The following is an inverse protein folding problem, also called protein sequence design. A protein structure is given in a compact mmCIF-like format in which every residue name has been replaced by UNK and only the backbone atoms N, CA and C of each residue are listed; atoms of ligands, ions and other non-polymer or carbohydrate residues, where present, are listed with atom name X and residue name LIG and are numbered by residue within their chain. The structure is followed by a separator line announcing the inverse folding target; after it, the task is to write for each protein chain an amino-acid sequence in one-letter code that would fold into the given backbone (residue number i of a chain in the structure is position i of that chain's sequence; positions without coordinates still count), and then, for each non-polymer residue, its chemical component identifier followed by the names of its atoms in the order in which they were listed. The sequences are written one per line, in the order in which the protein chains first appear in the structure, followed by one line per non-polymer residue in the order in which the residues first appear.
data_IF_948695603489
#
_entry.id   IF_948695603489
#
_cell.length_a   1.000
_cell.length_b   1.000
_cell.length_c   1.000
_cell.angle_alpha   90.00
_cell.angle_beta   90.00
_cell.angle_gamma   90.00
#
_symmetry.space_group_name_H-M   'P 1'
#
loop_
_entity.id
_entity.type
_entity.pdbx_description
1 polymer ?
#
# COMPACT_ATOMS: atom_id res chain seq x y z
N UNK A 1 -25.95 -17.95 -0.69
CA UNK A 1 -25.45 -17.20 0.85
C UNK A 1 -23.66 -16.86 0.68
N UNK A 2 -23.76 -18.84 1.23
CA UNK A 2 -22.21 -18.05 1.07
C UNK A 2 -21.17 -18.06 0.00
N UNK A 3 -21.29 -18.76 -0.83
CA UNK A 3 -20.97 -18.67 -1.82
C UNK A 3 -21.10 -17.02 -2.86
N UNK A 4 -21.64 -16.56 -2.63
CA UNK A 4 -22.25 -15.27 -2.78
C UNK A 4 -21.20 -13.80 -1.76
N UNK A 5 -20.80 -14.63 -0.87
CA UNK A 5 -19.82 -14.01 -0.28
C UNK A 5 -18.49 -13.89 -0.51
N UNK A 6 -17.86 -15.41 -1.21
CA UNK A 6 -16.67 -15.85 -1.37
C UNK A 6 -16.73 -15.01 -2.80
N UNK A 7 -17.50 -15.21 -3.82
CA UNK A 7 -17.62 -14.16 -5.06
C UNK A 7 -16.98 -12.56 -5.09
N UNK A 8 -18.24 -12.05 -3.85
CA UNK A 8 -17.91 -10.84 -3.30
C UNK A 8 -16.89 -10.55 -2.91
N UNK A 9 -16.11 -11.07 -1.88
CA UNK A 9 -14.53 -11.23 -1.63
C UNK A 9 -13.86 -11.19 -2.44
N UNK A 10 -13.64 -12.09 -3.56
CA UNK A 10 -12.92 -12.33 -4.62
C UNK A 10 -12.82 -11.54 -5.32
N UNK A 11 -13.87 -10.67 -5.87
CA UNK A 11 -14.08 -9.05 -6.82
C UNK A 11 -14.10 -8.15 -6.00
N UNK A 12 -14.05 -8.29 -4.76
CA UNK A 12 -14.07 -6.41 -4.00
C UNK A 12 -12.00 -6.81 -3.53
N UNK A 13 -11.30 -7.63 -3.33
CA UNK A 13 -9.49 -7.97 -3.69
C UNK A 13 -9.16 -7.71 -4.56
N UNK A 14 -9.78 -8.11 -6.10
CA UNK A 14 -9.71 -7.75 -7.22
C UNK A 14 -9.77 -6.32 -7.92
N UNK A 15 -10.96 -5.98 -7.09
CA UNK A 15 -11.19 -4.18 -7.35
C UNK A 15 -10.85 -3.77 -6.42
N UNK A 16 -10.33 -3.61 -5.63
CA UNK A 16 -9.47 -3.24 -4.63
C UNK A 16 -7.92 -3.20 -5.15
N UNK A 17 -7.31 -4.25 -5.22
CA UNK A 17 -5.92 -4.50 -5.70
C UNK A 17 -6.00 -3.51 -7.25
N UNK A 18 -6.85 -3.12 -8.17
CA UNK A 18 -7.06 -2.60 -9.20
C UNK A 18 -7.35 -0.98 -8.60
N UNK A 19 -8.40 -0.68 -7.61
CA UNK A 19 -8.08 1.18 -7.14
C UNK A 19 -7.26 1.44 -6.04
N UNK A 20 -7.32 2.62 -6.64
CA UNK A 20 -6.43 3.81 -6.10
C UNK A 20 -6.17 3.44 -4.71
N UNK A 21 -4.65 2.97 -4.24
CA UNK A 21 -4.97 3.08 -2.36
C UNK A 21 -4.62 4.27 -1.80
N UNK A 22 -3.66 4.92 -2.52
CA UNK A 22 -4.01 6.24 -1.99
C UNK A 22 -3.09 7.20 -3.07
N UNK A 23 -3.65 8.75 -3.10
CA UNK A 23 -2.67 9.65 -4.19
C UNK A 23 -1.97 10.06 -2.85
N UNK A 24 -0.78 10.54 -3.37
CA UNK A 24 0.35 11.44 -2.93
C UNK A 24 0.65 12.62 -3.69
N UNK A 25 -0.29 13.86 -3.19
CA UNK A 25 -0.11 14.91 -3.68
C UNK A 25 1.23 15.48 -3.05
N UNK A 26 1.94 15.81 -4.26
CA UNK A 26 3.91 16.60 -3.73
C UNK A 26 3.04 18.13 -3.78
N UNK A 27 2.40 18.79 -3.00
CA UNK A 27 2.29 20.28 -2.18
C UNK A 27 2.95 20.67 -1.84
N UNK A 28 3.57 22.32 -2.34
CA UNK A 28 4.69 23.13 -2.14
C UNK A 28 6.00 23.60 -3.21
N UNK A 29 6.86 24.08 -3.19
CA UNK A 29 8.05 24.11 -4.16
C UNK A 29 8.25 23.19 -4.79
N UNK A 30 8.72 21.91 -4.32
CA UNK A 30 9.06 20.55 -4.87
C UNK A 30 8.10 20.42 -6.02
N UNK A 31 6.49 20.44 -5.52
CA UNK A 31 5.47 19.71 -6.95
C UNK A 31 5.25 21.55 -7.69
N UNK A 32 6.25 22.45 -7.23
CA UNK A 32 5.85 23.93 -8.41
C UNK A 32 7.77 23.03 -9.53
N UNK A 33 8.05 22.80 -9.32
CA UNK A 33 9.10 22.47 -9.81
C UNK A 33 9.11 21.16 -10.80
N UNK A 34 8.34 20.08 -10.23
CA UNK A 34 7.84 18.84 -11.33
C UNK A 34 6.78 19.17 -11.95
N UNK A 35 7.11 18.34 -13.53
CA UNK A 35 5.92 18.57 -14.37
C UNK A 35 4.53 17.58 -14.24
N UNK A 36 3.25 18.37 -14.19
CA UNK A 36 2.18 17.89 -13.36
C UNK A 36 1.78 16.12 -13.86
N UNK A 37 2.52 15.43 -14.90
CA UNK A 37 2.55 14.22 -14.70
C UNK A 37 3.34 13.59 -13.80
N UNK A 38 3.56 14.04 -12.84
CA UNK A 38 4.49 13.58 -11.67
C UNK A 38 3.27 14.52 -10.31
N UNK A 39 2.95 15.00 -10.39
CA UNK A 39 2.29 15.82 -9.09
C UNK A 39 1.15 14.84 -8.79
N UNK A 40 0.59 14.07 -9.42
CA UNK A 40 -0.69 13.60 -9.49
C UNK A 40 -0.32 12.10 -9.30
N UNK A 41 0.41 11.40 -8.47
CA UNK A 41 1.17 9.91 -8.15
C UNK A 41 -0.06 9.39 -7.70
N UNK A 42 -1.05 8.49 -8.11
CA UNK A 42 -1.49 7.50 -7.69
C UNK A 42 -1.25 6.03 -7.77
N UNK A 43 -0.95 5.84 -6.59
CA UNK A 43 -0.58 4.22 -6.60
C UNK A 43 -1.68 3.38 -6.03
N UNK A 44 -1.99 2.63 -6.85
CA UNK A 44 -2.85 1.41 -6.93
C UNK A 44 -1.53 -0.11 -6.37
N UNK A 45 -2.04 -0.96 -5.20
CA UNK A 45 -1.83 -1.72 -4.62
C UNK A 45 -0.57 -2.37 -5.55
N UNK A 46 -1.28 -2.90 -6.67
CA UNK A 46 0.06 -3.58 -7.95
C UNK A 46 0.74 -2.67 -8.28
N UNK A 47 0.31 -1.16 -8.52
CA UNK A 47 0.92 -0.12 -9.25
C UNK A 47 2.33 0.09 -8.49
N UNK A 48 1.94 0.24 -7.30
CA UNK A 48 3.26 0.25 -6.16
C UNK A 48 4.42 -1.12 -6.37
N UNK A 49 3.95 -2.24 -6.48
CA UNK A 49 4.69 -3.39 -6.67
C UNK A 49 5.68 -3.02 -8.14
N UNK A 50 5.18 -2.78 -8.90
CA UNK A 50 5.59 -2.65 -10.06
C UNK A 50 6.23 -1.65 -10.61
N UNK A 51 6.39 -0.80 -9.50
CA UNK A 51 7.62 0.27 -9.30
C UNK A 51 8.38 0.63 -8.56
N UNK A 52 8.31 -0.62 -7.09
CA UNK A 52 9.22 -0.85 -6.61
C UNK A 52 10.90 -0.72 -7.06
N UNK A 53 10.90 -1.50 -8.30
CA UNK A 53 11.93 -1.50 -9.11
C UNK A 53 12.52 -0.43 -9.72
N UNK A 54 11.67 0.67 -9.93
CA UNK A 54 12.04 1.45 -10.83
C UNK A 54 12.38 2.74 -9.92
N UNK A 55 12.28 2.86 -8.46
CA UNK A 55 12.43 3.64 -7.21
C UNK A 55 14.38 3.62 -7.20
N UNK A 56 15.11 2.52 -7.30
CA UNK A 56 16.13 1.99 -6.54
C UNK A 56 16.62 1.49 -8.43
N UNK A 57 17.38 2.34 -9.22
CA UNK A 57 18.45 2.06 -10.28
C UNK A 57 19.69 1.43 -10.07
N UNK A 58 20.06 2.05 -8.72
CA UNK A 58 21.36 1.96 -8.07
C UNK A 58 21.49 0.49 -7.87
N UNK A 59 20.51 -0.05 -7.28
CA UNK A 59 20.18 -1.74 -6.71
C UNK A 59 20.65 -2.42 -7.39
N UNK A 60 20.98 -4.29 -6.97
CA UNK A 60 21.10 -4.41 -7.62
C UNK A 60 19.91 -5.56 -8.30
N UNK A 61 19.73 -5.76 -9.56
CA UNK A 61 17.97 -5.55 -10.09
C UNK A 61 17.41 -7.24 -9.26
N UNK A 62 18.41 -8.25 -9.29
CA UNK A 62 18.21 -9.52 -8.72
C UNK A 62 17.35 -9.39 -6.94
N UNK A 63 18.09 -8.30 -6.11
CA UNK A 63 17.32 -8.34 -5.09
C UNK A 63 16.36 -7.65 -5.54
N UNK A 64 15.73 -6.44 -5.80
CA UNK A 64 14.43 -5.76 -5.90
C UNK A 64 13.52 -6.81 -7.10
N UNK A 65 13.78 -7.39 -7.80
CA UNK A 65 12.71 -8.49 -7.78
C UNK A 65 12.40 -9.36 -7.17
N UNK A 66 13.58 -10.18 -6.18
CA UNK A 66 12.91 -10.73 -5.10
C UNK A 66 11.99 -9.65 -4.05
N UNK A 67 12.32 -8.71 -3.75
CA UNK A 67 11.41 -7.85 -2.98
C UNK A 67 10.23 -7.84 -3.42
N UNK A 68 9.99 -7.82 -5.21
CA UNK A 68 9.14 -7.28 -6.04
C UNK A 68 7.88 -8.68 -6.17
N UNK A 69 8.75 -9.91 -6.04
CA UNK A 69 7.98 -11.11 -5.98
C UNK A 69 7.43 -11.62 -4.56
N UNK A 70 8.32 -11.39 -3.33
CA UNK A 70 8.14 -11.82 -2.23
C UNK A 70 6.62 -10.39 -1.63
N UNK A 71 6.91 -9.25 -2.42
CA UNK A 71 5.59 -7.88 -1.85
C UNK A 71 3.94 -8.67 -2.59
N UNK A 72 4.42 -9.33 -3.71
CA UNK A 72 3.28 -9.88 -4.60
C UNK A 72 2.77 -10.97 -4.19
N UNK A 73 3.42 -11.52 -3.38
CA UNK A 73 2.79 -12.93 -2.55
C UNK A 73 2.42 -12.77 -1.59
N UNK A 74 3.32 -11.86 -0.50
CA UNK A 74 2.16 -11.80 0.57
C UNK A 74 1.31 -10.91 0.64
N UNK A 75 1.08 -9.96 -0.16
CA UNK A 75 0.00 -9.09 -0.16
C UNK A 75 -1.10 -9.39 -0.81
N UNK A 76 -0.97 -10.20 -2.12
CA UNK A 76 -1.97 -10.44 -3.00
C UNK A 76 -1.95 -12.08 -2.79
N UNK A 77 -1.23 -12.74 -2.77
CA UNK A 77 -1.42 -14.34 -3.50
C UNK A 77 -1.96 -14.94 -2.29
N UNK A 78 -1.08 -14.87 -0.93
CA UNK A 78 -1.32 -15.52 0.29
C UNK A 78 -2.87 -14.85 0.45
N UNK A 79 -3.39 -13.72 0.74
CA UNK A 79 -4.69 -13.42 0.81
C UNK A 79 -5.99 -14.56 0.04
N UNK A 80 -5.34 -14.43 -1.64
CA UNK A 80 -6.38 -15.20 -2.17
C UNK A 80 -6.21 -16.47 -1.75
N UNK A 81 -5.26 -16.84 -1.96
CA UNK A 81 -5.10 -18.57 -1.18
C UNK A 81 -5.78 -18.89 0.36
N UNK A 82 -5.76 -17.92 0.63
CA UNK A 82 -6.69 -18.22 2.25
C UNK A 82 -8.21 -18.21 1.95
N UNK A 83 -8.63 -17.01 1.29
CA UNK A 83 -9.88 -16.97 0.99
C UNK A 83 -10.36 -18.25 0.13
N UNK A 84 -9.96 -18.63 -1.38
CA UNK A 84 -9.59 -20.07 -1.76
C UNK A 84 -9.73 -21.29 -0.81
N UNK A 85 -9.31 -21.28 0.05
CA UNK A 85 -8.82 -22.66 1.65
C UNK A 85 -10.11 -22.68 2.30
N UNK A 86 -10.41 -21.29 2.48
CA UNK A 86 -12.66 -21.09 3.04
C UNK A 86 -12.95 -21.42 2.12
N UNK A 87 -13.21 -21.42 1.18
CA UNK A 87 -13.96 -21.94 0.22
C UNK A 87 -14.30 -23.18 -0.20
N UNK A 88 -12.84 -24.00 0.00
CA UNK A 88 -13.25 -25.30 0.05
C UNK A 88 -13.27 -26.00 0.92
N UNK A 89 -13.33 -25.72 2.69
CA UNK A 89 -13.80 -26.32 3.11
C UNK A 89 -15.35 -26.54 3.16
N UNK A 90 -15.95 -24.90 3.42
CA UNK A 90 -16.90 -25.00 3.19
C UNK A 90 -18.14 -25.60 2.39
N UNK A 91 -17.51 -25.84 0.95
CA UNK A 91 -17.82 -26.56 -0.08
C UNK A 91 -17.84 -27.88 0.01
N UNK A 92 -16.78 -28.61 0.79
CA UNK A 92 -16.53 -30.01 0.56
C UNK A 92 -16.96 -30.57 2.40
N UNK A 93 -18.15 -31.53 2.07
CA UNK A 93 -18.21 -31.99 3.41
C UNK A 93 -16.81 -32.94 3.39
N UNK A 94 -16.01 -32.45 4.26
CA UNK A 94 -14.73 -33.15 4.84
C UNK A 94 -15.09 -33.84 5.75
N UNK A 95 -14.01 -35.40 6.11
CA UNK A 95 -14.20 -36.04 7.01
C UNK A 95 -13.52 -34.92 8.58
N UNK A 96 -13.64 -35.22 9.78
CA UNK A 96 -12.96 -34.39 10.67
C UNK A 96 -12.13 -34.41 11.08
N UNK A 97 -10.67 -35.57 11.14
CA UNK A 97 -9.68 -35.34 10.43
C UNK A 97 -9.03 -34.43 9.46
N UNK A 98 -9.26 -34.56 8.50
CA UNK A 98 -9.07 -33.85 7.37
C UNK A 98 -9.47 -32.55 7.21
N UNK A 99 -10.58 -32.32 7.65
CA UNK A 99 -11.24 -30.79 8.21
C UNK A 99 -10.48 -30.02 9.31
N UNK A 100 -9.73 -30.66 10.33
CA UNK A 100 -9.01 -30.18 11.16
C UNK A 100 -7.60 -29.44 10.67
N UNK A 101 -7.15 -30.46 9.93
CA UNK A 101 -5.71 -30.57 8.82
C UNK A 101 -5.97 -28.88 8.30
N UNK A 102 -7.13 -28.96 7.53
CA UNK A 102 -7.66 -27.65 6.80
C UNK A 102 -7.63 -26.58 7.60
N UNK A 103 -8.08 -26.28 8.34
CA UNK A 103 -8.11 -25.34 9.10
C UNK A 103 -6.81 -24.52 9.76
N UNK A 104 -6.18 -25.71 10.24
CA UNK A 104 -4.62 -25.40 10.68
C UNK A 104 -3.61 -25.05 9.66
N UNK A 105 -4.01 -25.30 8.30
CA UNK A 105 -3.38 -25.02 7.34
C UNK A 105 -3.89 -23.58 6.42
N UNK A 106 -4.94 -22.89 6.95
CA UNK A 106 -5.81 -21.82 6.66
C UNK A 106 -5.30 -20.94 7.81
N UNK A 107 -5.11 -21.17 9.21
CA UNK A 107 -4.51 -20.46 9.74
C UNK A 107 -3.26 -20.13 9.66
N UNK A 108 -2.43 -21.24 9.45
CA UNK A 108 -0.76 -20.94 8.83
C UNK A 108 -1.42 -19.36 7.90
N UNK A 109 -2.15 -19.87 6.57
CA UNK A 109 -2.25 -18.72 5.33
C UNK A 109 -2.40 -17.99 5.93
N UNK A 110 -3.56 -17.61 6.75
CA UNK A 110 -4.36 -16.18 7.12
C UNK A 110 -2.83 -15.21 7.98
N UNK A 111 -2.14 -15.91 9.07
CA UNK A 111 -0.58 -15.37 9.55
C UNK A 111 0.18 -14.99 8.89
N UNK A 112 0.47 -15.44 7.27
CA UNK A 112 0.92 -15.18 6.15
C UNK A 112 0.50 -13.41 5.66
N UNK A 113 -0.75 -13.65 5.27
CA UNK A 113 -1.48 -12.39 4.73
C UNK A 113 -1.57 -11.18 5.34
N UNK A 114 -0.36 -10.13 4.68
CA UNK A 114 0.38 -9.21 5.56
C UNK A 114 0.14 -7.99 4.95
N UNK A 115 -1.50 -8.20 4.68
CA UNK A 115 -2.46 -7.13 4.14
C UNK A 115 -2.73 -5.89 4.77
N UNK A 116 -3.13 -6.10 6.03
CA UNK A 116 -3.59 -5.35 7.38
C UNK A 116 -2.21 -4.37 7.74
N UNK A 117 -1.02 -5.62 8.39
CA UNK A 117 0.35 -5.14 8.26
C UNK A 117 0.62 -4.48 7.71
N UNK A 118 0.50 -4.15 5.75
CA UNK A 118 0.96 -3.32 4.67
C UNK A 118 0.56 -1.84 4.88
N UNK A 119 -0.88 -2.49 5.08
CA UNK A 119 -1.70 -0.95 5.03
C UNK A 119 -1.35 0.36 6.72
N UNK A 120 -1.24 -0.64 7.57
CA UNK A 120 -0.87 0.13 9.19
C UNK A 120 0.92 0.84 8.40
N UNK A 121 1.61 -0.26 7.54
CA UNK A 121 2.94 0.42 7.43
C UNK A 121 3.00 1.71 6.43
N UNK A 122 2.21 1.69 5.33
CA UNK A 122 2.07 2.52 4.30
C UNK A 122 1.11 3.99 5.52
N UNK A 123 0.09 4.14 6.26
CA UNK A 123 -0.39 4.81 6.70
C UNK A 123 0.79 5.36 8.05
N UNK A 124 1.69 4.74 8.63
CA UNK A 124 2.28 4.81 9.03
C UNK A 124 3.81 5.91 8.47
N UNK A 125 4.34 5.30 7.85
CA UNK A 125 4.94 5.89 6.66
C UNK A 125 4.38 7.42 6.17
N UNK A 126 3.06 7.96 5.63
CA UNK A 126 2.63 9.03 5.29
C UNK A 126 2.74 9.87 6.96
N UNK A 127 2.40 9.23 7.74
CA UNK A 127 2.56 10.30 8.94
C UNK A 127 3.81 10.60 9.16
N UNK A 128 4.47 9.69 9.54
CA UNK A 128 5.92 10.29 9.52
C UNK A 128 6.47 10.89 8.36
N UNK A 129 6.10 11.04 7.18
CA UNK A 129 6.25 12.29 6.27
C UNK A 129 5.91 13.24 6.25
N UNK A 130 4.62 13.61 6.98
CA UNK A 130 3.78 14.89 7.26
C UNK A 130 4.56 15.61 8.45
N UNK A 131 5.14 14.88 9.21
CA UNK A 131 6.24 15.19 10.16
C UNK A 131 7.45 15.70 9.88
N UNK A 132 7.99 15.07 8.97
CA UNK A 132 9.17 15.23 8.53
C UNK A 132 9.32 16.46 7.20
N UNK A 133 8.43 16.73 6.86
CA UNK A 133 7.62 18.05 5.79
C UNK A 133 7.65 19.12 6.92
N UNK A 134 6.72 18.65 8.16
CA UNK A 134 7.03 20.22 9.09
C UNK A 134 7.78 20.86 9.72
N UNK A 135 8.90 19.39 10.15
CA UNK A 135 10.11 19.84 10.47
C UNK A 135 11.00 20.75 9.23
N UNK A 136 10.75 20.34 8.00
CA UNK A 136 11.49 20.87 7.20
C UNK A 136 10.96 22.54 6.75
N UNK A 137 9.65 22.48 6.61
CA UNK A 137 8.81 23.90 6.57
C UNK A 137 9.33 24.97 7.92
N UNK A 138 9.09 24.02 9.03
CA UNK A 138 9.49 24.91 10.49
C UNK A 138 10.30 25.47 10.45
N UNK A 139 10.25 26.95 11.33
CA UNK A 139 11.09 27.97 11.73
C UNK A 139 11.25 29.48 10.65
N UNK A 140 11.92 28.69 9.12
CA UNK A 140 12.00 29.35 8.39
C UNK A 140 10.95 29.90 7.30
N UNK A 141 9.31 29.60 7.41
CA UNK A 141 8.75 30.67 7.10
C UNK A 141 8.39 31.45 7.83
N UNK A 142 8.59 31.28 9.06
CA UNK A 142 8.35 32.23 9.98
C UNK A 142 9.19 33.86 9.93
N UNK A 143 10.44 33.66 9.26
CA UNK A 143 11.31 34.57 8.79
C UNK A 143 10.99 34.98 7.64
N UNK A 144 10.58 34.08 6.49
CA UNK A 144 10.02 34.88 5.37
C UNK A 144 8.67 35.72 5.77
N UNK A 145 7.77 35.04 6.51
CA UNK A 145 6.70 35.98 6.55
C UNK A 145 7.01 37.03 7.15
N UNK A 146 7.99 37.13 8.21
CA UNK A 146 8.27 38.75 8.87
C UNK A 146 9.29 39.41 7.50
N UNK A 147 9.77 38.86 6.66
CA UNK A 147 10.25 39.65 5.30
C UNK A 147 9.36 39.84 4.85
N UNK A 148 8.37 39.40 3.99
CA UNK A 148 7.10 39.14 2.95
C UNK A 148 6.63 40.48 3.51
N UNK A 149 6.25 40.59 4.87
CA UNK A 149 5.55 41.41 5.67
C UNK A 149 6.25 43.06 5.84
N UNK A 150 7.23 42.70 5.93
CA UNK A 150 7.79 44.00 5.92
C UNK A 150 8.24 44.57 4.59
N UNK A 151 8.50 44.27 3.42
CA UNK A 151 8.67 44.40 2.03
C UNK A 151 7.30 44.99 1.14
N UNK A 152 6.67 43.66 1.77
CA UNK A 152 4.78 43.99 0.96
C UNK A 152 3.73 44.60 1.63
N UNK A 153 4.21 45.37 2.69
CA UNK A 153 2.98 46.03 3.12
C UNK A 153 3.30 47.66 3.38
N UNK A 154 4.01 47.94 2.22
CA UNK A 154 4.06 49.34 2.03
C UNK A 154 3.21 49.42 0.25
N UNK A 155 3.21 48.65 -0.28
CA UNK A 155 2.40 48.74 -1.13
C UNK A 155 0.75 48.23 -1.58
#
# INVERSE_FOLDING_TARGET
SVLAAIFGAGTMLVVASTNETFTLELVGLAGSILPPDIRDRTYSLLGMASKITSVAPHANAQQMGLLQAIFYVLVFITPLVWLVSLTVLWLVPMSSLNRARFVVASEIMHAWAAIDVFILMVLASLLELDQFAHFMVGDECDVLNVFVKKYFSDL
#
